data_IF_831689060472
#
_entry.id   IF_831689060472
#
_cell.length_a   1.000
_cell.length_b   1.000
_cell.length_c   1.000
_cell.angle_alpha   90.00
_cell.angle_beta   90.00
_cell.angle_gamma   90.00
#
_symmetry.space_group_name_H-M   'P 1'
#
loop_
_entity.id
_entity.type
_entity.pdbx_description
1 polymer ?
#
# COMPACT_ATOMS: atom_id res chain seq x y z
N UNK A 1 -6.77 -13.54 -17.06
CA UNK A 1 -6.54 -12.63 -15.70
C UNK A 1 -6.86 -11.08 -16.44
N UNK A 2 -7.96 -10.49 -15.80
CA UNK A 2 -8.01 -9.08 -16.53
C UNK A 2 -7.85 -7.96 -15.53
N UNK A 3 -6.58 -7.92 -16.06
CA UNK A 3 -6.18 -6.64 -14.99
C UNK A 3 -6.36 -5.47 -15.75
N UNK A 4 -7.16 -4.44 -14.88
CA UNK A 4 -7.72 -3.48 -15.24
C UNK A 4 -6.75 -2.48 -14.86
N UNK A 5 -6.12 -1.29 -15.66
CA UNK A 5 -5.41 -0.27 -15.23
C UNK A 5 -6.68 1.12 -14.68
N UNK A 6 -7.01 1.98 -13.86
CA UNK A 6 -7.70 3.23 -14.20
C UNK A 6 -6.89 4.20 -13.86
N UNK A 7 -7.38 5.27 -13.59
CA UNK A 7 -6.86 6.80 -13.48
C UNK A 7 -7.65 7.06 -12.34
N UNK A 8 -6.80 7.74 -11.18
CA UNK A 8 -7.60 8.06 -9.90
C UNK A 8 -8.57 8.75 -9.75
N UNK A 9 -8.54 9.97 -10.44
CA UNK A 9 -9.28 11.04 -10.77
C UNK A 9 -10.90 10.23 -11.33
N UNK A 10 -10.25 9.75 -12.03
CA UNK A 10 -12.02 8.92 -12.63
C UNK A 10 -12.49 7.96 -11.59
N UNK A 11 -11.94 7.24 -10.85
CA UNK A 11 -12.36 6.01 -9.95
C UNK A 11 -13.58 6.74 -8.75
N UNK A 12 -14.47 6.04 -8.40
CA UNK A 12 -15.44 6.06 -7.49
C UNK A 12 -15.45 4.76 -6.52
N UNK A 13 -14.64 4.21 -6.95
CA UNK A 13 -15.21 2.26 -6.09
C UNK A 13 -13.52 1.89 -5.82
N UNK A 14 -13.41 0.99 -4.80
CA UNK A 14 -12.52 0.22 -4.59
C UNK A 14 -11.27 -0.61 -5.72
N UNK A 15 -10.48 -0.34 -5.72
CA UNK A 15 -9.66 -1.50 -6.77
C UNK A 15 -9.97 -2.31 -6.72
N UNK A 16 -10.61 -3.17 -5.45
CA UNK A 16 -10.56 -4.83 -5.27
C UNK A 16 -12.19 -4.95 -4.37
N UNK A 17 -12.26 -4.12 -3.03
CA UNK A 17 -13.46 -4.09 -2.68
C UNK A 17 -13.52 -5.15 -1.22
N UNK A 18 -14.38 -4.99 -0.48
CA UNK A 18 -14.90 -5.86 0.46
C UNK A 18 -15.46 -6.59 0.37
N UNK A 19 -15.53 -8.16 0.57
CA UNK A 19 -16.29 -9.07 0.96
C UNK A 19 -17.40 -8.80 1.85
N UNK A 20 -18.37 -9.12 1.20
CA UNK A 20 -20.39 -8.94 1.32
C UNK A 20 -20.98 -10.01 0.80
N UNK A 21 -21.29 -11.02 1.76
CA UNK A 21 -21.61 -12.13 1.51
C UNK A 21 -21.06 -12.85 0.21
N UNK A 22 -21.29 -13.31 -0.97
CA UNK A 22 -20.57 -13.45 -2.62
C UNK A 22 -20.26 -12.45 -3.46
N UNK A 23 -20.15 -11.71 -2.65
CA UNK A 23 -19.91 -9.94 -3.67
C UNK A 23 -18.93 -8.92 -3.04
N UNK A 24 -18.11 -8.71 -4.23
CA UNK A 24 -17.30 -7.48 -3.29
C UNK A 24 -18.04 -5.66 -3.86
N UNK A 25 -18.32 -5.35 -2.24
CA UNK A 25 -18.66 -4.09 -2.01
C UNK A 25 -17.68 -3.08 -2.10
N UNK A 26 -17.64 -2.28 -3.39
CA UNK A 26 -16.37 -1.18 -3.96
C UNK A 26 -16.97 0.30 -3.47
N UNK A 27 -17.99 0.04 -2.98
CA UNK A 27 -18.67 1.71 -2.53
C UNK A 27 -18.18 2.20 -1.73
N UNK A 28 -17.47 3.68 -1.41
CA UNK A 28 -17.27 4.31 0.15
C UNK A 28 -17.60 5.71 -0.18
N UNK A 29 -17.89 6.53 0.80
CA UNK A 29 -17.95 7.92 0.80
C UNK A 29 -16.89 8.37 1.77
N UNK A 30 -16.38 9.78 1.81
CA UNK A 30 -16.23 10.75 2.72
C UNK A 30 -16.80 11.87 3.45
N UNK A 31 -16.41 12.25 4.51
CA UNK A 31 -16.94 13.85 4.94
C UNK A 31 -15.81 15.22 4.23
N UNK A 32 -16.56 16.15 4.02
CA UNK A 32 -15.94 16.81 3.94
C UNK A 32 -14.68 17.19 5.10
N UNK A 33 -12.95 17.82 3.95
CA UNK A 33 -12.31 17.50 5.21
C UNK A 33 -12.55 19.23 5.71
N UNK A 34 -12.68 20.01 7.01
CA UNK A 34 -12.94 21.05 7.15
C UNK A 34 -11.34 21.54 8.15
N UNK A 35 -11.32 22.65 8.66
CA UNK A 35 -10.25 22.64 9.71
C UNK A 35 -10.55 21.83 10.94
N UNK A 36 -11.75 21.66 11.14
CA UNK A 36 -12.52 20.83 12.17
C UNK A 36 -11.98 19.53 12.32
N UNK A 37 -11.82 19.29 11.12
CA UNK A 37 -11.47 17.80 11.25
C UNK A 37 -9.83 17.69 11.16
N UNK A 38 -9.31 18.59 10.61
CA UNK A 38 -7.80 19.10 10.63
C UNK A 38 -7.38 18.88 12.12
N UNK A 39 -7.90 19.85 12.90
CA UNK A 39 -7.25 19.88 14.52
C UNK A 39 -7.88 18.45 15.02
N UNK A 40 -8.75 17.84 14.25
CA UNK A 40 -8.64 16.12 15.21
C UNK A 40 -7.95 15.22 14.75
N UNK A 41 -7.48 15.28 13.71
CA UNK A 41 -6.19 14.39 13.14
C UNK A 41 -5.21 14.80 13.65
N UNK A 42 -4.99 16.33 13.60
CA UNK A 42 -3.82 16.67 14.73
C UNK A 42 -3.29 16.35 16.07
N UNK A 43 -4.79 16.71 16.12
CA UNK A 43 -4.63 15.81 18.48
C UNK A 43 -4.79 14.28 18.26
N UNK A 44 -4.88 13.41 16.73
CA UNK A 44 -4.98 11.97 17.01
C UNK A 44 -3.45 11.95 16.62
N UNK A 45 -2.84 12.45 16.26
CA UNK A 45 -1.52 12.53 15.63
C UNK A 45 -0.82 12.31 16.83
N UNK A 46 -0.81 13.74 17.49
CA UNK A 46 0.11 13.63 18.58
C UNK A 46 -0.08 12.90 19.95
N UNK A 47 -1.81 12.99 20.28
CA UNK A 47 -1.80 11.36 21.12
C UNK A 47 -1.09 9.94 20.75
N UNK A 48 -0.92 9.97 19.22
CA UNK A 48 -0.59 8.45 18.69
C UNK A 48 0.78 9.04 18.35
N UNK A 49 1.41 9.90 18.82
CA UNK A 49 3.17 9.73 18.22
C UNK A 49 4.18 8.75 18.04
N UNK A 50 3.37 7.67 18.64
CA UNK A 50 4.32 6.58 18.70
C UNK A 50 3.78 5.31 17.94
N UNK A 51 2.41 5.41 17.66
CA UNK A 51 1.91 4.87 15.95
C UNK A 51 2.59 4.39 15.21
N UNK A 52 2.58 3.71 14.33
CA UNK A 52 2.98 2.88 13.54
C UNK A 52 2.62 3.99 12.36
N UNK A 53 3.16 4.56 10.82
CA UNK A 53 2.56 4.87 10.36
C UNK A 53 1.53 4.07 9.31
N UNK A 54 1.35 2.59 9.32
CA UNK A 54 0.46 2.11 8.67
C UNK A 54 -0.79 2.36 9.87
N UNK A 55 -1.17 2.41 11.38
CA UNK A 55 -1.74 2.12 12.19
C UNK A 55 -2.41 4.05 11.98
N UNK A 56 -1.21 4.92 11.83
CA UNK A 56 -1.98 6.61 11.48
C UNK A 56 -2.87 6.55 10.26
N UNK A 57 -2.65 5.47 9.39
CA UNK A 57 -3.43 5.67 7.65
C UNK A 57 -4.34 5.16 8.36
N UNK A 58 -4.99 4.15 8.77
CA UNK A 58 -5.93 3.50 9.26
C UNK A 58 -6.56 4.42 10.07
N UNK A 59 -6.38 5.09 11.29
CA UNK A 59 -6.87 6.10 12.05
C UNK A 59 -7.63 7.52 11.39
N UNK A 60 -7.04 7.79 10.48
CA UNK A 60 -7.27 8.81 9.45
C UNK A 60 -8.17 8.71 8.86
N UNK A 61 -8.21 7.66 7.84
CA UNK A 61 -9.49 6.91 6.62
C UNK A 61 -10.48 6.73 8.03
N UNK A 62 -10.72 5.95 9.07
CA UNK A 62 -11.81 6.38 10.12
C UNK A 62 -12.37 6.96 10.14
N UNK A 63 -11.27 8.12 10.87
CA UNK A 63 -12.01 9.78 11.09
C UNK A 63 -12.53 10.62 9.61
N UNK A 64 -12.11 10.33 8.54
CA UNK A 64 -12.40 10.74 7.10
C UNK A 64 -13.36 10.27 6.49
N UNK A 65 -14.06 8.98 6.25
CA UNK A 65 -14.36 8.32 6.02
C UNK A 65 -16.18 7.91 6.83
N UNK A 66 -17.33 8.24 5.75
CA UNK A 66 -18.39 8.07 6.35
C UNK A 66 -19.00 6.38 6.35
N UNK A 67 -18.56 5.92 5.13
CA UNK A 67 -19.09 4.72 4.58
C UNK A 67 -17.82 3.76 3.74
N UNK A 68 -17.30 2.69 4.24
CA UNK A 68 -16.80 1.67 3.13
C UNK A 68 -17.25 0.45 3.03
N UNK A 69 -17.49 0.54 1.56
CA UNK A 69 -18.34 -1.40 1.45
C UNK A 69 -19.43 -0.91 2.01
N UNK A 70 -19.69 -2.42 2.64
CA UNK A 70 -21.00 -2.48 4.16
C UNK A 70 -20.92 -1.62 4.78
N UNK A 71 -19.55 -1.34 5.37
CA UNK A 71 -19.26 -1.13 6.91
C UNK A 71 -20.04 0.57 6.83
N UNK A 72 -20.86 1.05 7.97
CA UNK A 72 -21.25 2.22 8.25
C UNK A 72 -20.11 2.89 9.62
N UNK A 73 -18.93 3.71 8.66
CA UNK A 73 -17.78 4.35 10.19
C UNK A 73 -18.83 5.13 10.86
N UNK A 74 -19.69 6.08 10.52
CA UNK A 74 -20.57 6.59 11.61
C UNK A 74 -20.90 6.02 13.14
N UNK A 75 -21.31 4.51 12.86
CA UNK A 75 -21.69 4.05 14.15
C UNK A 75 -20.73 3.21 14.66
N UNK A 76 -19.29 2.61 14.29
CA UNK A 76 -18.17 2.02 14.97
C UNK A 76 -17.89 3.22 15.94
N UNK A 77 -16.62 2.70 16.44
CA UNK A 77 -15.42 2.83 17.65
C UNK A 77 -14.68 3.11 17.17
N UNK A 78 -13.57 4.61 17.38
CA UNK A 78 -12.71 4.59 16.66
C UNK A 78 -11.55 3.14 16.49
N UNK A 79 -11.86 2.37 17.32
CA UNK A 79 -10.93 0.79 17.41
C UNK A 79 -11.48 0.05 16.20
N UNK A 80 -12.15 -0.47 16.22
CA UNK A 80 -13.49 -0.89 15.18
C UNK A 80 -12.86 -0.55 14.22
N UNK A 81 -13.33 0.83 13.66
CA UNK A 81 -12.90 1.31 12.16
C UNK A 81 -11.18 0.98 11.87
N UNK A 82 -10.29 1.33 12.97
CA UNK A 82 -8.43 0.72 12.66
C UNK A 82 -8.79 -0.80 12.44
N UNK A 83 -9.45 -1.49 12.92
CA UNK A 83 -9.31 -3.55 12.90
C UNK A 83 -9.88 -3.44 11.34
N UNK A 84 -11.64 -2.60 11.13
CA UNK A 84 -11.66 -2.77 9.43
C UNK A 84 -10.61 -2.65 8.62
N UNK A 85 -10.23 -1.08 8.99
CA UNK A 85 -9.28 -0.98 7.76
C UNK A 85 -8.15 -1.91 7.83
N UNK A 86 -7.47 -2.62 8.96
CA UNK A 86 -6.44 -3.41 8.71
C UNK A 86 -6.51 -4.32 8.34
N UNK A 87 -7.84 -4.60 8.11
CA UNK A 87 -8.19 -6.39 7.52
C UNK A 87 -8.45 -6.33 6.07
N UNK A 88 -8.41 -4.79 5.65
CA UNK A 88 -8.56 -4.08 4.25
C UNK A 88 -7.41 -4.79 3.36
N UNK A 89 -7.13 -5.04 2.09
CA UNK A 89 -6.14 -5.58 1.30
C UNK A 89 -5.17 -3.85 0.93
N UNK A 90 -4.05 -3.83 0.93
CA UNK A 90 -3.26 -3.01 0.67
C UNK A 90 -3.79 -1.96 -0.04
N UNK A 91 -3.78 -2.41 -1.21
CA UNK A 91 -3.99 -1.65 -2.36
C UNK A 91 -5.27 -0.87 -2.45
N UNK A 92 -5.99 -0.99 -1.80
CA UNK A 92 -7.54 -0.28 -1.42
C UNK A 92 -7.55 0.78 -0.44
N UNK A 93 -6.73 0.52 0.72
CA UNK A 93 -6.38 0.87 1.36
C UNK A 93 -5.46 2.19 0.65
N UNK A 94 -4.19 2.35 0.19
CA UNK A 94 -3.23 3.04 -0.42
C UNK A 94 -4.40 3.90 -1.60
N UNK A 95 -5.23 3.43 -2.12
CA UNK A 95 -6.07 4.37 -2.54
C UNK A 95 -7.20 5.08 -1.99
N UNK A 96 -7.59 4.66 -1.18
CA UNK A 96 -8.34 5.17 -0.36
C UNK A 96 -8.07 7.01 0.16
N UNK A 97 -6.59 6.17 0.90
CA UNK A 97 -5.82 7.28 1.12
C UNK A 97 -5.37 8.75 0.44
N UNK A 98 -4.90 8.33 -0.65
CA UNK A 98 -4.58 8.79 -2.41
C UNK A 98 -5.50 9.75 -2.67
N UNK A 99 -7.05 9.46 -2.88
CA UNK A 99 -8.03 9.63 -2.94
C UNK A 99 -8.50 10.85 -2.29
N UNK A 100 -8.52 10.76 -0.74
CA UNK A 100 -8.76 11.33 0.00
C UNK A 100 -7.99 12.58 -0.30
N UNK A 101 -6.82 12.26 -0.27
CA UNK A 101 -5.85 13.55 -0.60
C UNK A 101 -6.03 14.63 -1.81
N UNK A 102 -6.25 13.92 -2.97
CA UNK A 102 -7.09 14.17 -4.49
C UNK A 102 -8.15 15.12 -4.15
N UNK A 103 -9.39 14.46 -3.40
CA UNK A 103 -10.20 15.39 -3.52
C UNK A 103 -10.27 16.20 -2.25
N UNK A 104 -9.18 16.68 -1.30
CA UNK A 104 -9.14 17.49 0.02
C UNK A 104 -7.69 18.53 -0.77
N UNK A 105 -7.37 18.44 -1.05
CA UNK A 105 -6.24 19.13 -1.88
C UNK A 105 -5.85 19.28 -3.05
N UNK A 106 -6.71 18.70 -3.85
CA UNK A 106 -6.20 18.59 -5.53
C UNK A 106 -5.36 17.82 -6.00
N UNK A 107 -5.24 17.69 -7.20
CA UNK A 107 -3.93 16.74 -7.99
C UNK A 107 -2.56 17.33 -7.52
N UNK A 108 -2.37 18.43 -7.49
CA UNK A 108 -0.92 18.66 -7.29
C UNK A 108 -0.20 18.59 -6.17
N UNK A 109 0.95 17.68 -6.05
CA UNK A 109 2.31 17.20 -4.79
C UNK A 109 3.33 17.85 -5.32
N UNK A 110 3.79 19.07 -4.94
CA UNK A 110 5.35 18.99 -4.72
C UNK A 110 6.32 18.39 -3.95
N UNK A 111 7.23 17.70 -4.90
CA UNK A 111 8.29 16.67 -4.21
C UNK A 111 9.51 17.39 -4.53
N UNK A 112 9.82 17.34 -2.84
CA UNK A 112 11.37 18.00 -2.86
C UNK A 112 12.03 16.79 -3.15
N UNK A 113 13.17 16.46 -4.99
CA UNK A 113 13.79 15.59 -4.86
C UNK A 113 15.46 15.83 -4.99
N UNK A 114 16.65 15.12 -4.73
CA UNK A 114 17.52 14.90 -5.30
C UNK A 114 18.38 14.27 -6.21
N UNK A 115 18.92 14.98 -7.26
CA UNK A 115 19.03 14.07 -8.76
C UNK A 115 20.08 12.72 -7.92
N UNK A 116 20.36 11.62 -8.23
CA UNK A 116 20.77 10.44 -7.75
C UNK A 116 22.08 9.91 -8.13
N UNK A 117 22.59 11.17 -9.18
CA UNK A 117 23.87 11.36 -9.68
C UNK A 117 24.61 11.75 -8.71
N UNK A 118 26.02 11.32 -7.91
CA UNK A 118 26.82 12.00 -7.27
C UNK A 118 26.97 13.40 -7.28
N UNK A 119 27.45 13.62 -6.17
CA UNK A 119 27.64 15.69 -6.00
C UNK A 119 28.29 16.11 -6.68
N UNK A 120 29.44 15.11 -7.33
CA UNK A 120 30.54 15.44 -7.96
C UNK A 120 29.76 16.01 -9.48
N UNK A 121 28.97 14.84 -10.33
CA UNK A 121 27.99 15.28 -10.92
C UNK A 121 27.27 15.81 -11.31
N UNK A 122 26.43 16.24 -10.18
CA UNK A 122 24.94 17.18 -9.51
C UNK A 122 24.08 17.02 -8.35
N UNK A 123 23.73 16.08 -7.99
CA UNK A 123 23.36 16.23 -6.70
C UNK A 123 22.04 17.36 -6.19
N UNK A 124 22.17 18.13 -6.82
CA UNK A 124 21.10 18.91 -6.53
C UNK A 124 19.74 18.57 -6.47
N UNK A 125 19.30 19.68 -5.72
CA UNK A 125 17.88 19.50 -4.84
C UNK A 125 16.95 20.10 -6.05
N UNK A 126 15.94 20.05 -6.46
CA UNK A 126 14.81 20.33 -7.26
C UNK A 126 13.33 19.95 -6.75
N UNK A 127 12.26 20.34 -7.07
CA UNK A 127 11.27 20.25 -6.63
C UNK A 127 10.41 19.42 -8.35
N UNK A 128 9.93 18.64 -7.99
CA UNK A 128 8.77 18.05 -9.00
C UNK A 128 7.12 18.46 -8.55
N UNK A 129 6.79 18.17 -9.76
CA UNK A 129 5.11 18.73 -9.26
C UNK A 129 4.67 17.84 -10.18
N UNK A 130 4.42 16.78 -9.24
CA UNK A 130 3.24 15.26 -9.29
C UNK A 130 1.66 15.49 -9.30
N UNK A 131 1.35 14.66 -10.65
CA UNK A 131 -0.44 15.05 -10.50
C UNK A 131 -0.28 13.51 -9.43
N UNK A 132 -1.24 13.71 -8.61
CA UNK A 132 -1.93 12.35 -7.85
C UNK A 132 -3.34 11.79 -8.63
N UNK A 133 -4.00 13.15 -9.30
CA UNK A 133 -4.45 12.74 -9.85
C UNK A 133 -4.95 11.87 -11.47
N UNK A 134 -3.66 11.60 -11.73
CA UNK A 134 -2.87 10.86 -12.62
C UNK A 134 -2.73 9.94 -12.38
N UNK A 135 -2.38 9.07 -11.27
CA UNK A 135 -1.32 8.07 -10.82
C UNK A 135 -2.61 6.83 -11.48
N UNK A 136 -2.18 5.98 -12.00
CA UNK A 136 -2.43 4.41 -12.07
C UNK A 136 -2.86 3.76 -11.34
N UNK A 137 -3.80 3.12 -11.22
CA UNK A 137 -4.56 1.96 -10.23
C UNK A 137 -4.81 0.93 -10.67
N UNK A 138 -4.46 -0.08 -10.22
CA UNK A 138 -4.54 -1.66 -10.88
C UNK A 138 -5.89 -2.00 -9.57
N UNK A 139 -6.64 -2.07 -10.62
CA UNK A 139 -7.55 -2.97 -10.45
C UNK A 139 -8.39 -4.51 -10.68
N UNK A 140 -9.02 -4.75 -10.04
CA UNK A 140 -9.93 -6.12 -10.09
C UNK A 140 -11.15 -6.59 -9.75
N UNK A 141 -11.79 -7.33 -10.94
CA UNK A 141 -13.13 -7.40 -10.75
C UNK A 141 -13.78 -8.59 -9.38
N UNK A 142 -12.61 -9.35 -9.10
CA UNK A 142 -12.83 -10.49 -8.31
C UNK A 142 -11.83 -10.83 -7.58
N UNK A 143 -11.42 -11.38 -6.34
CA UNK A 143 -10.23 -11.64 -5.83
C UNK A 143 -9.43 -12.73 -6.25
N UNK A 144 -10.32 -14.13 -6.71
CA UNK A 144 -9.44 -15.08 -7.71
C UNK A 144 -9.08 -14.33 -9.12
N UNK A 145 -9.18 -13.04 -9.51
CA UNK A 145 -7.81 -12.78 -10.30
C UNK A 145 -7.25 -11.79 -9.58
N UNK A 146 -6.84 -11.57 -8.31
CA UNK A 146 -5.74 -10.64 -8.31
C UNK A 146 -4.88 -11.75 -7.79
N UNK A 147 -5.25 -13.29 -7.95
CA UNK A 147 -4.49 -14.50 -7.44
C UNK A 147 -3.17 -14.95 -8.49
N UNK A 148 -2.02 -15.45 -8.14
CA UNK A 148 -1.43 -15.58 -9.41
C UNK A 148 -0.64 -16.71 -8.20
N UNK A 149 0.15 -17.73 -9.63
CA UNK A 149 0.89 -18.91 -9.13
C UNK A 149 2.71 -18.34 -9.10
N UNK A 150 3.41 -18.74 -8.37
CA UNK A 150 4.88 -18.32 -7.97
C UNK A 150 5.73 -19.73 -8.21
N UNK A 151 6.04 -20.17 -9.01
CA UNK A 151 7.26 -21.27 -8.99
C UNK A 151 8.69 -21.05 -8.38
N UNK A 152 8.90 -21.68 -7.23
CA UNK A 152 10.15 -21.64 -6.67
C UNK A 152 11.16 -22.43 -7.29
N UNK A 153 11.92 -21.41 -7.53
CA UNK A 153 13.61 -22.35 -8.35
C UNK A 153 14.61 -23.11 -7.48
N UNK A 154 14.56 -22.90 -5.99
CA UNK A 154 14.64 -23.83 -4.99
C UNK A 154 13.58 -23.88 -3.97
N UNK A 155 13.34 -25.26 -4.24
CA UNK A 155 12.29 -25.51 -3.30
C UNK A 155 12.95 -25.90 -1.89
N UNK A 156 11.95 -25.59 -0.92
CA UNK A 156 13.02 -25.35 0.31
C UNK A 156 11.45 -25.95 1.05
N UNK A 157 11.98 -26.66 2.40
CA UNK A 157 10.87 -27.38 3.50
C UNK A 157 10.02 -26.10 4.64
N UNK A 158 9.00 -26.25 4.32
CA UNK A 158 7.79 -25.61 5.12
C UNK A 158 6.91 -26.47 5.98
N UNK A 159 7.36 -26.88 7.36
CA UNK A 159 6.79 -27.57 8.13
C UNK A 159 6.92 -28.78 7.65
N UNK A 160 7.80 -29.65 7.38
CA UNK A 160 8.27 -30.59 6.68
C UNK A 160 7.40 -31.22 5.74
N UNK A 161 6.95 -30.53 4.79
CA UNK A 161 6.52 -30.47 3.62
C UNK A 161 7.70 -29.86 2.22
N UNK A 162 7.60 -30.41 1.53
CA UNK A 162 8.92 -29.45 0.36
C UNK A 162 7.65 -28.60 -0.23
N UNK A 163 8.05 -27.82 -0.63
CA UNK A 163 7.15 -26.39 -0.95
C UNK A 163 7.76 -26.12 -2.60
N UNK A 164 7.07 -26.67 -3.49
CA UNK A 164 7.64 -26.15 -5.09
C UNK A 164 6.79 -24.97 -5.59
N UNK A 165 5.65 -24.52 -4.99
CA UNK A 165 5.26 -23.45 -5.66
C UNK A 165 4.73 -22.39 -4.16
N UNK A 166 3.88 -21.23 -4.48
CA UNK A 166 3.71 -20.34 -3.90
C UNK A 166 1.77 -20.15 -4.34
N UNK A 167 0.87 -20.12 -3.82
CA UNK A 167 -0.39 -19.54 -4.48
C UNK A 167 -0.42 -18.10 -3.77
N UNK A 168 -0.20 -16.91 -4.50
CA UNK A 168 -0.10 -15.47 -4.03
C UNK A 168 -1.72 -14.76 -4.43
N UNK A 169 -1.43 -13.63 -3.44
CA UNK A 169 -2.39 -12.77 -3.81
C UNK A 169 -2.18 -11.26 -3.09
N UNK A 170 -3.15 -10.29 -3.31
CA UNK A 170 -2.99 -9.37 -2.39
C UNK A 170 -2.36 -9.09 -1.25
N UNK A 171 -1.43 -8.56 -0.57
CA UNK A 171 -1.29 -8.42 0.61
C UNK A 171 -2.51 -7.55 1.41
N UNK A 172 -2.46 -7.78 2.86
CA UNK A 172 -3.36 -7.26 3.89
C UNK A 172 -2.44 -5.89 4.58
N UNK A 173 -3.20 -4.75 5.01
CA UNK A 173 -2.98 -3.21 5.29
C UNK A 173 -2.34 -3.49 6.53
N UNK A 174 -2.74 -4.81 8.02
CA UNK A 174 -2.11 -5.20 8.84
C UNK A 174 -0.38 -5.19 8.89
N UNK A 175 -0.40 -6.03 7.83
CA UNK A 175 1.51 -6.00 7.54
C UNK A 175 2.24 -5.21 7.15
N UNK A 176 1.62 -3.45 7.35
CA UNK A 176 2.28 -2.26 7.25
C UNK A 176 2.66 -1.75 8.67
N UNK A 177 1.41 -1.81 9.43
CA UNK A 177 1.24 -1.67 10.63
C UNK A 177 2.77 -2.17 11.58
N UNK A 178 2.84 -3.82 11.13
CA UNK A 178 3.82 -4.43 11.47
C UNK A 178 5.60 -4.22 10.92
N UNK A 179 5.32 -4.00 9.87
CA UNK A 179 7.02 -3.74 9.04
C UNK A 179 7.00 -2.29 9.47
N UNK A 180 5.91 -0.93 9.92
CA UNK A 180 6.98 0.39 10.22
C UNK A 180 6.92 0.71 12.10
N UNK A 181 6.56 -0.57 12.72
CA UNK A 181 7.33 -0.64 13.78
C UNK A 181 8.65 -0.69 14.58
N UNK A 182 8.93 -0.32 15.54
CA UNK A 182 10.58 -0.03 15.98
C UNK A 182 11.21 -1.38 15.98
N UNK A 183 10.24 -2.51 15.53
CA UNK A 183 10.88 -3.81 15.98
C UNK A 183 11.55 -4.51 15.01
N UNK A 184 11.62 -3.99 13.93
CA UNK A 184 12.28 -4.28 12.33
C UNK A 184 13.40 -4.21 12.32
N UNK A 185 14.51 -5.04 11.87
CA UNK A 185 15.64 -4.80 12.43
C UNK A 185 16.59 -5.26 10.76
N UNK A 186 15.88 -4.84 9.73
CA UNK A 186 16.64 -5.03 8.19
C UNK A 186 15.23 -5.08 7.30
N UNK A 187 15.49 -5.02 5.95
CA UNK A 187 15.26 -4.99 5.14
C UNK A 187 14.95 -6.60 4.55
N UNK A 188 15.67 -7.69 5.36
CA UNK A 188 14.88 -9.06 4.98
C UNK A 188 13.99 -9.27 5.83
N UNK A 189 13.59 -8.74 7.24
CA UNK A 189 12.03 -8.83 8.02
C UNK A 189 11.00 -7.87 7.38
N UNK A 190 11.75 -7.15 6.64
CA UNK A 190 10.19 -5.87 5.89
C UNK A 190 9.89 -6.89 4.59
N UNK A 191 11.11 -7.82 3.90
CA UNK A 191 10.59 -8.77 2.81
C UNK A 191 9.88 -9.22 3.20
N UNK A 192 10.04 -10.32 4.51
CA UNK A 192 9.74 -11.74 4.63
C UNK A 192 7.88 -11.50 5.07
N UNK A 193 7.55 -10.35 6.06
CA UNK A 193 6.28 -10.09 6.32
C UNK A 193 5.42 -9.74 5.08
N UNK A 194 5.71 -9.17 4.17
CA UNK A 194 5.10 -9.11 2.58
C UNK A 194 5.60 -10.13 1.94
N UNK A 195 5.97 -10.52 2.11
CA UNK A 195 5.70 -12.47 1.36
C UNK A 195 5.19 -13.05 2.01
N UNK A 196 4.62 -12.81 3.69
CA UNK A 196 4.58 -13.93 4.30
C UNK A 196 2.34 -13.19 3.79
N UNK A 197 2.06 -12.12 4.18
CA UNK A 197 1.10 -11.67 3.87
C UNK A 197 0.45 -11.89 2.36
N UNK A 198 1.43 -11.75 1.34
CA UNK A 198 0.81 -12.03 -0.15
C UNK A 198 0.97 -13.79 -0.24
N UNK A 199 1.70 -14.72 0.37
CA UNK A 199 1.26 -16.16 -0.02
C UNK A 199 0.16 -16.69 0.91
N UNK A 200 -1.18 -17.18 -0.19
CA UNK A 200 -2.11 -17.24 0.63
C UNK A 200 -2.11 -18.59 0.10
N UNK A 201 -1.23 -20.06 -0.52
CA UNK A 201 -1.39 -21.53 -0.33
C UNK A 201 0.11 -21.37 -0.64
N UNK A 202 0.21 -23.53 0.12
CA UNK A 202 1.35 -23.58 -0.75
C UNK A 202 1.11 -24.85 -1.64
N UNK A 203 1.99 -24.76 -2.74
CA UNK A 203 1.78 -26.24 -3.77
C UNK A 203 0.03 -25.83 -4.59
N UNK A 204 -0.50 -26.74 -3.94
CA UNK A 204 -1.13 -27.44 -4.89
C UNK A 204 -2.69 -27.55 -3.31
N UNK A 205 -2.65 -26.97 -2.43
CA UNK A 205 -3.35 -26.97 -1.17
C UNK A 205 -4.69 -26.27 -1.89
N UNK A 206 -6.25 -26.54 -1.07
CA UNK A 206 -6.56 -26.46 -1.21
C UNK A 206 -7.47 -24.60 -0.42
N UNK A 207 -7.12 -25.14 1.25
CA UNK A 207 -7.15 -24.53 1.90
C UNK A 207 -6.42 -23.08 2.25
N UNK A 208 -5.89 -21.82 2.69
CA UNK A 208 -5.83 -20.89 2.47
C UNK A 208 -4.43 -20.82 4.03
N UNK A 209 -3.12 -20.57 3.51
CA UNK A 209 -2.36 -20.69 4.45
C UNK A 209 -1.88 -19.30 5.38
N UNK A 210 -1.86 -19.33 6.73
CA UNK A 210 -0.78 -18.34 7.50
C UNK A 210 0.34 -18.78 7.78
N UNK A 211 1.44 -17.91 7.11
CA UNK A 211 2.78 -18.36 7.32
C UNK A 211 3.10 -17.61 8.30
N UNK A 212 4.43 -17.67 9.03
CA UNK A 212 5.07 -16.74 10.07
C UNK A 212 6.77 -16.54 9.23
N UNK A 213 7.12 -15.58 9.78
CA UNK A 213 8.15 -14.41 8.75
C UNK A 213 9.72 -15.40 8.92
N UNK A 214 9.44 -16.40 9.68
CA UNK A 214 10.74 -17.54 9.89
C UNK A 214 10.58 -18.25 9.34
N UNK A 215 9.15 -19.18 8.87
CA UNK A 215 9.13 -20.33 8.12
C UNK A 215 9.71 -19.63 6.50
N UNK A 216 9.95 -18.36 5.77
CA UNK A 216 10.77 -18.30 4.61
C UNK A 216 12.26 -18.05 5.15
N UNK A 217 13.03 -18.51 5.72
CA UNK A 217 14.44 -18.39 6.40
C UNK A 217 15.46 -19.10 5.31
N UNK A 218 15.09 -19.87 4.64
CA UNK A 218 15.52 -20.92 3.84
C UNK A 218 15.44 -20.36 2.48
N UNK A 219 14.69 -19.55 2.49
CA UNK A 219 14.48 -19.42 0.83
C UNK A 219 15.51 -18.97 0.02
N UNK A 220 16.02 -19.42 -1.35
CA UNK A 220 16.76 -18.86 -1.97
C UNK A 220 17.00 -17.32 -2.58
N UNK A 221 17.96 -16.69 -2.26
CA UNK A 221 18.39 -15.57 -2.73
C UNK A 221 17.77 -14.94 -4.12
N UNK A 222 17.78 -16.23 -5.29
CA UNK A 222 16.99 -15.97 -6.12
C UNK A 222 15.87 -15.59 -6.29
N UNK A 223 15.22 -16.64 -5.51
CA UNK A 223 13.42 -16.67 -5.51
C UNK A 223 12.64 -15.15 -4.53
N UNK A 224 14.14 -14.43 -3.39
CA UNK A 224 13.31 -13.57 -2.73
C UNK A 224 13.41 -12.27 -3.62
N UNK A 225 14.56 -12.18 -4.75
CA UNK A 225 14.47 -11.18 -5.62
C UNK A 225 13.07 -11.14 -6.75
N UNK A 226 13.23 -12.43 -6.95
CA UNK A 226 11.98 -12.78 -7.99
C UNK A 226 10.72 -12.70 -7.82
N UNK A 227 9.92 -13.25 -6.26
CA UNK A 227 9.59 -12.97 -5.81
C UNK A 227 8.65 -11.31 -5.34
N UNK A 228 9.67 -10.51 -5.27
CA UNK A 228 9.12 -9.17 -4.84
C UNK A 228 8.95 -8.65 -5.91
N UNK A 229 9.92 -8.61 -7.39
CA UNK A 229 9.03 -8.37 -8.73
C UNK A 229 7.71 -8.96 -8.72
N UNK A 230 7.67 -10.41 -8.37
CA UNK A 230 6.08 -10.52 -9.25
C UNK A 230 5.38 -10.11 -7.95
N UNK A 231 5.24 -9.62 -7.01
CA UNK A 231 4.78 -8.93 -6.35
C UNK A 231 4.26 -7.74 -6.77
N UNK A 232 5.37 -6.85 -7.09
CA UNK A 232 4.93 -5.73 -7.67
C UNK A 232 4.23 -5.17 -8.76
N UNK A 233 4.64 -6.01 -9.68
CA UNK A 233 3.90 -6.37 -10.88
C UNK A 233 2.15 -6.72 -10.82
N UNK A 234 1.82 -7.66 -10.11
CA UNK A 234 0.79 -7.92 -9.39
C UNK A 234 0.03 -7.10 -8.59
N UNK A 235 0.63 -6.26 -8.24
CA UNK A 235 0.12 -5.54 -6.82
C UNK A 235 -1.18 -4.69 -7.59
N UNK A 236 -2.32 -4.89 -6.37
CA UNK A 236 -2.78 -4.34 -5.87
C UNK A 236 -3.10 -2.75 -5.81
N UNK A 237 -3.95 -1.80 -6.48
CA UNK A 237 -4.07 -0.32 -6.21
C UNK A 237 -2.65 0.78 -6.60
N UNK A 238 -2.74 1.83 -6.28
CA UNK A 238 -1.87 3.41 -7.04
C UNK A 238 -0.63 2.64 -7.00
N UNK A 239 0.10 2.99 -8.08
CA UNK A 239 1.14 3.20 -8.42
C UNK A 239 1.84 4.43 -8.17
N UNK A 240 2.17 4.30 -6.84
CA UNK A 240 2.87 5.67 -6.38
C UNK A 240 4.52 6.05 -6.66
N UNK A 241 4.70 5.04 -7.43
CA UNK A 241 6.11 5.64 -8.21
C UNK A 241 6.25 6.66 -9.45
N UNK A 242 6.94 7.48 -9.97
CA UNK A 242 7.02 8.76 -10.25
C UNK A 242 8.37 8.45 -11.56
N UNK A 243 8.35 8.63 -12.56
CA UNK A 243 9.19 8.89 -13.42
C UNK A 243 9.78 10.17 -13.87
N UNK A 244 11.05 10.82 -13.66
CA UNK A 244 11.09 11.97 -13.86
C UNK A 244 13.17 12.15 -14.32
N UNK A 245 13.38 13.94 -14.74
CA UNK A 245 14.56 13.72 -14.71
C UNK A 245 14.82 15.00 -13.91
N UNK A 246 16.30 14.92 -13.51
CA UNK A 246 16.55 15.80 -13.45
C UNK A 246 16.79 17.10 -14.20
N UNK A 247 16.31 18.48 -13.21
CA UNK A 247 16.19 19.92 -14.26
C UNK A 247 17.65 20.32 -14.66
N UNK A 248 19.03 19.85 -13.78
CA UNK A 248 20.30 20.58 -14.03
C UNK A 248 20.73 19.53 -15.29
N UNK A 249 21.13 18.26 -15.08
CA UNK A 249 21.78 17.20 -15.89
C UNK A 249 20.50 15.92 -16.61
N UNK A 250 20.08 16.51 -16.85
CA UNK A 250 18.82 15.34 -17.70
C UNK A 250 18.77 14.14 -17.40
N UNK A 251 19.59 13.77 -16.42
CA UNK A 251 19.49 11.95 -16.24
C UNK A 251 17.84 11.15 -15.31
N UNK A 252 17.62 10.94 -16.29
CA UNK A 252 15.96 10.25 -16.16
C UNK A 252 16.15 9.09 -15.13
N UNK A 253 15.39 9.38 -13.78
CA UNK A 253 14.84 7.73 -12.61
C UNK A 253 13.80 8.16 -12.47
N UNK A 254 13.44 7.09 -11.56
CA UNK A 254 12.46 6.66 -11.17
C UNK A 254 12.28 6.60 -9.50
N UNK A 255 11.33 7.19 -8.86
CA UNK A 255 11.31 7.69 -7.25
C UNK A 255 10.08 7.15 -6.84
N UNK A 256 10.23 6.54 -5.53
CA UNK A 256 8.18 6.69 -4.69
C UNK A 256 8.19 8.10 -4.29
N UNK A 257 6.75 7.97 -4.91
CA UNK A 257 5.67 9.35 -4.04
C UNK A 257 6.47 9.24 -2.25
N UNK A 258 6.65 10.32 -1.89
CA UNK A 258 6.66 10.17 0.03
C UNK A 258 5.51 10.26 0.04
N UNK A 259 4.89 9.10 0.96
CA UNK A 259 3.18 9.16 0.74
C UNK A 259 3.14 9.16 2.50
N UNK A 260 4.21 9.39 3.39
CA UNK A 260 4.17 9.80 5.12
C UNK A 260 3.34 11.13 5.00
N UNK A 261 2.47 11.27 5.82
CA UNK A 261 1.28 12.07 6.23
C UNK A 261 2.37 13.72 6.26
N UNK A 262 3.41 13.53 6.74
CA UNK A 262 3.65 15.20 6.54
C UNK A 262 4.11 15.68 5.63
N UNK A 263 4.48 14.74 4.56
CA UNK A 263 5.09 15.11 3.30
C UNK A 263 3.61 14.61 1.97
N UNK A 264 2.66 14.57 2.25
CA UNK A 264 1.53 13.93 1.04
C UNK A 264 0.37 14.63 1.75
N UNK A 265 -0.09 15.27 2.66
CA UNK A 265 -0.76 15.90 3.51
C UNK A 265 -0.49 17.15 3.22
N UNK A 266 0.99 17.25 3.53
CA UNK A 266 1.67 19.03 4.25
C UNK A 266 1.48 20.31 2.75
N UNK A 267 1.47 21.40 3.76
CA UNK A 267 1.84 22.42 2.81
C UNK A 267 3.18 22.19 1.86
N UNK A 268 3.54 22.18 0.77
CA UNK A 268 4.41 22.05 -0.22
C UNK A 268 4.94 23.40 0.23
N UNK A 269 5.55 23.90 1.25
CA UNK A 269 6.49 24.76 1.19
C UNK A 269 7.46 24.64 3.20
N UNK A 270 8.22 23.59 3.40
CA UNK A 270 9.34 24.09 4.28
C UNK A 270 10.37 23.33 3.69
#
# INVERSE_FOLDING_TARGET
>A
MSKKIEILKNMNELPLGILDGNSYNKTFSIKRWTLKQEREIGLLAEKNKNASTGRFIAMLIGTMFTKIGQWDFEKLTSEEKILKIMSMYSGDVMFLYCYLRFKSLGPEINIKLTCPTSERVCGKNFTFVGDVGSIDNICFDSFNESVWEYNLKEPFEIRKKLVKKFKMGPSKWNTYETITSKDVKGFGDIKAKIFVSSIIGLNNEKDFVNLVDHELDEMGKADVELLSNEIDKNRLGPDLSIETKCDNCGTKFTRTIPWEYSNFFGISSQ
#
